data_IF_491245223200
#
_entry.id   IF_491245223200
#
_cell.length_a   1.000
_cell.length_b   1.000
_cell.length_c   1.000
_cell.angle_alpha   90.00
_cell.angle_beta   90.00
_cell.angle_gamma   90.00
#
_symmetry.space_group_name_H-M   'P 1'
#
loop_
_entity.id
_entity.type
_entity.pdbx_description
1 polymer ?
#
# COMPACT_ATOMS: atom_id res chain seq x y z
N UNK A 1 -28.57 -9.49 -10.58
CA UNK A 1 -27.32 -8.45 -11.50
C UNK A 1 -27.85 -6.85 -11.46
N UNK A 2 -26.97 -5.71 -10.99
CA UNK A 2 -27.40 -4.73 -11.63
C UNK A 2 -26.79 -3.99 -12.65
N UNK A 3 -27.22 -3.25 -13.74
CA UNK A 3 -27.07 -2.38 -14.18
C UNK A 3 -27.23 -1.10 -14.23
N UNK A 4 -25.91 -0.63 -14.50
CA UNK A 4 -25.95 1.13 -14.60
C UNK A 4 -25.47 1.63 -15.97
N UNK A 5 -26.38 2.71 -16.00
CA UNK A 5 -25.86 3.63 -17.16
C UNK A 5 -24.99 4.88 -16.83
N UNK A 6 -23.78 5.09 -16.87
CA UNK A 6 -22.89 6.21 -16.70
C UNK A 6 -22.92 7.52 -17.94
N UNK A 7 -23.64 8.56 -17.83
CA UNK A 7 -23.55 9.88 -17.90
C UNK A 7 -22.28 10.78 -18.29
N UNK A 8 -21.55 11.11 -18.69
CA UNK A 8 -21.12 12.35 -18.19
C UNK A 8 -21.52 13.45 -19.36
N UNK A 9 -22.11 14.51 -18.66
CA UNK A 9 -22.53 15.64 -19.88
C UNK A 9 -21.86 16.66 -20.62
N UNK A 10 -20.33 16.34 -20.13
CA UNK A 10 -19.16 16.95 -21.00
C UNK A 10 -18.94 16.12 -22.49
N UNK A 11 -19.76 15.01 -22.21
CA UNK A 11 -19.10 13.71 -23.48
C UNK A 11 -20.33 13.41 -23.94
N UNK A 12 -21.31 13.64 -24.29
CA UNK A 12 -22.75 13.20 -24.57
C UNK A 12 -22.59 12.18 -25.27
N UNK A 13 -22.15 11.65 -25.80
CA UNK A 13 -22.30 10.62 -27.06
C UNK A 13 -21.08 9.39 -26.64
N UNK A 14 -20.24 9.23 -24.84
CA UNK A 14 -20.01 8.53 -24.65
C UNK A 14 -20.73 8.05 -23.56
N UNK A 15 -21.67 6.66 -23.70
CA UNK A 15 -22.62 6.21 -23.06
C UNK A 15 -21.83 5.11 -22.48
N UNK A 16 -21.44 5.21 -20.75
CA UNK A 16 -20.71 3.83 -20.55
C UNK A 16 -21.91 2.80 -19.84
N UNK A 17 -22.16 1.35 -20.02
CA UNK A 17 -22.83 0.79 -19.40
C UNK A 17 -22.31 -0.20 -18.43
N UNK A 18 -22.58 -0.52 -17.50
CA UNK A 18 -21.76 -1.37 -16.44
C UNK A 18 -22.58 -2.46 -15.64
N UNK A 19 -22.22 -3.38 -15.53
CA UNK A 19 -22.78 -4.67 -15.28
C UNK A 19 -22.41 -4.93 -13.66
N UNK A 20 -22.75 -4.78 -12.87
CA UNK A 20 -22.35 -5.05 -11.60
C UNK A 20 -23.23 -6.87 -10.97
N UNK A 21 -22.04 -7.96 -11.22
CA UNK A 21 -22.94 -9.22 -10.19
C UNK A 21 -22.13 -9.26 -9.25
N UNK A 22 -23.24 -9.20 -7.88
CA UNK A 22 -22.24 -9.19 -6.28
C UNK A 22 -21.34 -10.65 -6.26
N UNK A 23 -21.61 -11.71 -7.14
CA UNK A 23 -20.49 -12.33 -7.32
C UNK A 23 -18.95 -11.88 -7.85
N UNK A 24 -18.71 -10.98 -8.63
CA UNK A 24 -17.85 -10.18 -9.10
C UNK A 24 -17.11 -9.13 -8.28
N UNK A 25 -18.32 -8.70 -7.24
CA UNK A 25 -17.88 -7.57 -6.61
C UNK A 25 -16.94 -8.05 -5.57
N UNK A 26 -15.58 -7.32 -5.31
CA UNK A 26 -14.77 -7.52 -3.84
C UNK A 26 -15.77 -7.13 -2.98
N UNK A 27 -15.89 -8.20 -1.99
CA UNK A 27 -16.54 -8.18 -0.63
C UNK A 27 -18.31 -8.28 -0.95
N UNK A 28 -18.88 -8.17 -2.01
CA UNK A 28 -19.70 -7.54 -2.55
C UNK A 28 -20.25 -5.72 -2.36
N UNK A 29 -19.03 -5.28 -2.70
CA UNK A 29 -18.77 -3.88 -3.01
C UNK A 29 -18.18 -3.65 -4.01
N UNK A 30 -18.93 -2.31 -4.82
CA UNK A 30 -18.44 -1.47 -5.81
C UNK A 30 -17.85 -0.37 -5.44
N UNK A 31 -16.69 0.24 -5.96
CA UNK A 31 -15.87 1.22 -5.18
C UNK A 31 -15.95 2.44 -6.17
N UNK A 32 -16.56 3.72 -6.17
CA UNK A 32 -16.76 4.51 -7.55
C UNK A 32 -16.06 5.55 -6.64
N UNK A 33 -15.25 6.61 -7.73
CA UNK A 33 -14.38 7.60 -7.61
C UNK A 33 -13.42 7.90 -8.68
N UNK A 34 -12.32 8.60 -8.37
CA UNK A 34 -11.47 8.95 -9.67
C UNK A 34 -10.20 8.50 -9.79
N UNK A 35 -10.11 7.51 -9.03
CA UNK A 35 -8.96 6.78 -8.51
C UNK A 35 -9.10 5.57 -9.27
N UNK A 36 -7.50 5.02 -10.24
CA UNK A 36 -7.69 4.44 -11.09
C UNK A 36 -8.08 3.09 -10.36
N UNK A 37 -7.89 2.27 -9.31
CA UNK A 37 -8.20 1.23 -8.14
C UNK A 37 -9.83 1.03 -7.74
N UNK A 38 -10.22 2.35 -8.08
CA UNK A 38 -11.82 2.07 -8.27
C UNK A 38 -12.47 1.01 -8.92
N UNK A 39 -13.58 0.30 -8.59
CA UNK A 39 -13.63 -0.51 -9.62
C UNK A 39 -14.80 0.67 -10.50
N UNK A 40 -15.06 1.77 -10.44
CA UNK A 40 -15.77 2.45 -11.41
C UNK A 40 -15.10 3.90 -11.50
N UNK A 41 -14.47 3.86 -12.41
CA UNK A 41 -13.65 5.48 -12.52
C UNK A 41 -14.35 6.11 -12.90
N UNK A 42 -14.75 7.06 -12.44
CA UNK A 42 -14.81 9.01 -12.86
C UNK A 42 -14.06 9.96 -12.93
N UNK A 43 -13.66 9.74 -14.19
CA UNK A 43 -12.52 10.95 -14.27
C UNK A 43 -12.75 12.68 -14.50
N UNK A 44 -12.42 12.92 -13.05
CA UNK A 44 -12.63 14.46 -13.14
C UNK A 44 -12.46 14.71 -12.12
N UNK A 45 -11.95 15.75 -11.84
CA UNK A 45 -11.22 16.54 -10.83
C UNK A 45 -12.06 17.27 -9.73
N UNK A 46 -13.70 17.00 -10.13
CA UNK A 46 -14.45 17.65 -8.89
C UNK A 46 -14.75 15.95 -8.37
N UNK A 47 -14.39 14.73 -8.48
CA UNK A 47 -14.67 13.36 -8.36
C UNK A 47 -13.85 12.87 -6.93
N UNK A 48 -14.01 12.73 -5.58
CA UNK A 48 -13.12 12.50 -4.97
C UNK A 48 -12.44 10.44 -5.38
N UNK A 49 -11.37 10.41 -4.94
CA UNK A 49 -10.64 9.44 -5.24
C UNK A 49 -11.38 8.16 -4.58
N UNK A 50 -11.80 8.45 -3.65
CA UNK A 50 -13.24 7.31 -3.38
C UNK A 50 -14.00 7.84 -2.82
N UNK A 51 -15.33 8.06 -3.52
CA UNK A 51 -16.00 9.14 -3.69
C UNK A 51 -17.42 8.26 -3.15
N UNK A 52 -17.77 7.35 -3.53
CA UNK A 52 -19.13 6.19 -3.17
C UNK A 52 -18.73 4.97 -3.10
N UNK A 53 -19.49 4.40 -3.14
CA UNK A 53 -19.61 2.45 -3.07
C UNK A 53 -21.30 2.50 -3.56
N UNK A 54 -21.10 1.42 -4.00
CA UNK A 54 -22.40 0.33 -4.14
C UNK A 54 -22.33 -0.73 -3.43
N UNK A 55 -22.91 -1.56 -2.97
CA UNK A 55 -23.01 -2.46 -2.01
C UNK A 55 -24.00 -3.42 -2.05
N UNK A 56 -23.66 -4.34 -1.87
CA UNK A 56 -24.85 -5.69 -2.46
C UNK A 56 -25.01 -6.77 -0.64
N UNK A 57 -26.67 -6.29 -0.44
CA UNK A 57 -26.62 -6.76 1.00
C UNK A 57 -28.03 -7.09 1.00
N UNK A 58 -28.44 -8.30 1.88
CA UNK A 58 -29.80 -8.62 1.74
C UNK A 58 -30.50 -8.72 0.94
N UNK A 59 -30.49 -9.28 -0.63
CA UNK A 59 -30.62 -8.88 -1.85
C UNK A 59 -30.55 -7.82 -2.65
N UNK A 60 -30.13 -6.89 -2.08
CA UNK A 60 -30.69 -5.74 -2.06
C UNK A 60 -29.24 -4.90 -2.59
N UNK A 61 -29.37 -3.72 -3.43
CA UNK A 61 -28.43 -2.75 -3.76
C UNK A 61 -28.14 -1.65 -3.12
N UNK A 62 -27.12 -1.06 -1.98
CA UNK A 62 -27.39 0.33 -1.60
C UNK A 62 -26.10 0.99 -2.22
N UNK A 63 -26.26 2.60 -1.95
CA UNK A 63 -25.39 3.44 -2.25
C UNK A 63 -24.85 3.67 -1.40
N UNK A 64 -23.83 4.12 -0.75
CA UNK A 64 -23.35 5.01 0.62
C UNK A 64 -22.23 6.03 -0.30
N UNK A 65 -21.94 7.37 0.06
CA UNK A 65 -20.88 8.74 -0.41
C UNK A 65 -20.28 8.57 1.10
N UNK A 66 -18.77 8.24 0.67
CA UNK A 66 -17.80 7.59 1.71
C UNK A 66 -17.18 9.06 1.82
N UNK A 67 -17.97 9.98 1.83
CA UNK A 67 -17.43 11.30 2.66
C UNK A 67 -16.46 12.43 1.29
N UNK A 68 -17.48 12.36 0.52
CA UNK A 68 -17.00 13.02 -0.47
C UNK A 68 -16.53 14.31 -0.39
N UNK A 69 -16.11 15.22 -1.06
CA UNK A 69 -15.99 16.56 -1.13
C UNK A 69 -17.09 17.27 -1.29
N UNK A 70 -17.66 16.74 -2.86
CA UNK A 70 -18.64 17.74 -3.38
C UNK A 70 -20.08 17.03 -2.71
N UNK A 71 -20.39 16.14 -2.13
CA UNK A 71 -21.62 15.29 -1.84
C UNK A 71 -21.89 14.62 -3.04
N UNK A 72 -22.97 13.28 -2.78
CA UNK A 72 -23.31 13.18 -3.90
C UNK A 72 -25.17 12.79 -3.76
N UNK A 73 -25.49 12.81 -4.41
CA UNK A 73 -27.47 12.71 -4.19
C UNK A 73 -27.82 11.86 -5.25
N UNK A 74 -29.40 11.08 -5.19
CA UNK A 74 -30.28 10.43 -5.53
C UNK A 74 -31.35 11.06 -5.77
N UNK A 75 -31.79 11.03 -6.66
CA UNK A 75 -33.29 11.88 -7.48
C UNK A 75 -32.67 13.30 -7.31
N UNK A 76 -31.90 13.92 -7.39
CA UNK A 76 -32.09 15.12 -6.93
C UNK A 76 -31.61 15.74 -5.57
N UNK A 77 -31.89 14.47 -4.32
CA UNK A 77 -32.16 14.83 -3.17
C UNK A 77 -30.67 14.56 -2.53
N UNK A 78 -30.10 15.43 -1.81
CA UNK A 78 -28.57 15.26 -0.88
C UNK A 78 -28.78 14.31 0.00
N UNK A 79 -27.76 13.22 -0.17
CA UNK A 79 -27.45 12.10 0.87
C UNK A 79 -26.48 12.23 1.86
N UNK A 80 -26.60 11.31 3.08
CA UNK A 80 -25.71 12.13 4.26
C UNK A 80 -24.81 10.98 3.94
N UNK A 81 -23.49 11.22 4.57
CA UNK A 81 -22.26 10.88 4.39
C UNK A 81 -22.49 9.23 5.33
N UNK A 82 -21.50 8.44 4.94
CA UNK A 82 -21.58 6.74 5.29
C UNK A 82 -22.78 6.23 5.63
N UNK A 83 -24.50 6.72 4.94
CA UNK A 83 -25.22 5.83 5.27
C UNK A 83 -25.63 5.18 3.90
N UNK A 84 -26.08 4.26 4.09
CA UNK A 84 -27.01 2.76 3.24
C UNK A 84 -27.90 3.67 2.38
N UNK A 85 -28.01 4.15 1.36
CA UNK A 85 -29.82 4.12 0.52
C UNK A 85 -29.56 3.15 -0.50
N UNK A 86 -31.01 2.48 -0.07
CA UNK A 86 -31.50 1.30 -1.24
C UNK A 86 -31.75 2.23 -2.12
N UNK A 87 -31.51 1.06 -3.54
CA UNK A 87 -31.30 1.48 -5.11
C UNK A 87 -32.67 0.95 -5.39
N UNK A 88 -33.11 1.71 -6.44
CA UNK A 88 -34.24 0.84 -7.09
C UNK A 88 -33.83 0.97 -8.40
N UNK A 89 -34.40 0.05 -9.15
CA UNK A 89 -34.86 0.79 -10.67
C UNK A 89 -35.25 2.42 -10.92
N UNK A 90 -34.05 2.95 -12.30
CA UNK A 90 -34.49 4.14 -12.79
C UNK A 90 -34.47 5.21 -11.67
N UNK A 91 -33.36 4.52 -10.56
CA UNK A 91 -33.21 5.63 -9.40
C UNK A 91 -31.92 6.60 -10.25
N UNK A 92 -31.56 7.78 -10.27
CA UNK A 92 -30.20 8.40 -10.61
C UNK A 92 -29.66 8.78 -9.77
N UNK A 93 -28.25 8.35 -9.86
CA UNK A 93 -27.16 8.90 -8.60
C UNK A 93 -26.21 9.84 -9.07
N UNK A 94 -26.36 11.13 -8.37
CA UNK A 94 -25.68 11.98 -9.03
C UNK A 94 -24.07 12.11 -8.47
N UNK A 95 -23.05 12.29 -8.85
CA UNK A 95 -21.52 12.25 -8.01
C UNK A 95 -20.79 13.37 -9.20
N UNK A 96 -20.68 14.68 -8.61
CA UNK A 96 -20.13 15.48 -9.31
C UNK A 96 -20.97 16.00 -10.62
N UNK A 97 -20.33 15.63 -11.63
CA UNK A 97 -21.37 16.01 -12.95
C UNK A 97 -21.58 14.69 -13.47
N UNK A 98 -20.83 13.53 -13.15
CA UNK A 98 -21.65 12.59 -13.84
C UNK A 98 -23.46 12.21 -13.14
N UNK A 99 -23.84 10.92 -14.09
CA UNK A 99 -25.17 10.94 -13.40
C UNK A 99 -24.78 9.12 -14.18
N UNK A 100 -25.72 8.35 -12.55
CA UNK A 100 -25.30 7.11 -12.91
C UNK A 100 -26.58 6.64 -12.40
N UNK A 101 -27.28 6.06 -13.81
CA UNK A 101 -28.78 5.52 -13.67
C UNK A 101 -28.99 4.26 -13.68
N UNK A 102 -29.50 4.10 -12.91
CA UNK A 102 -29.75 2.04 -12.74
C UNK A 102 -31.26 1.78 -13.17
N UNK A 103 -30.88 0.83 -14.35
CA UNK A 103 -31.34 0.09 -15.33
C UNK A 103 -32.41 -0.65 -15.16
N UNK A 104 -31.94 -1.70 -14.05
CA UNK A 104 -32.71 -2.84 -14.23
C UNK A 104 -31.87 -3.77 -13.23
N UNK A 105 -32.15 -4.42 -12.03
CA UNK A 105 -32.20 -5.49 -11.70
C UNK A 105 -32.59 -6.76 -12.10
N UNK A 106 -31.80 -7.63 -13.15
CA UNK A 106 -31.98 -8.96 -14.25
C UNK A 106 -32.23 -9.84 -12.48
N UNK A 107 -33.16 -9.83 -12.66
CA UNK A 107 -33.79 -10.78 -12.16
C UNK A 107 -33.71 -12.46 -12.89
N UNK A 108 -32.93 -13.45 -12.52
CA UNK A 108 -33.28 -14.87 -12.75
C UNK A 108 -34.80 -15.37 -12.79
N UNK A 109 -34.98 -15.17 -13.97
CA UNK A 109 -36.43 -15.68 -13.46
C UNK A 109 -36.38 -17.59 -14.10
N UNK A 110 -36.56 -17.95 -13.06
CA UNK A 110 -36.99 -19.69 -12.99
C UNK A 110 -38.56 -19.16 -13.36
N UNK A 111 -38.69 -20.17 -14.45
CA UNK A 111 -40.10 -20.98 -14.71
C UNK A 111 -40.66 -20.25 -16.06
N UNK A 112 -40.34 -20.79 -17.36
CA UNK A 112 -41.43 -21.86 -17.82
C UNK A 112 -41.01 -22.50 -19.42
N UNK A 113 -40.94 -23.43 -19.30
CA UNK A 113 -40.70 -24.39 -20.84
C UNK A 113 -42.35 -24.22 -21.57
N UNK A 114 -42.32 -23.74 -22.26
CA UNK A 114 -43.43 -24.30 -22.92
C UNK A 114 -42.90 -23.95 -24.63
N UNK A 115 -42.94 -24.84 -25.73
CA UNK A 115 -43.17 -25.10 -26.81
C UNK A 115 -43.29 -24.28 -28.40
N UNK A 116 -42.46 -24.10 -28.94
CA UNK A 116 -43.15 -24.27 -30.43
C UNK A 116 -41.65 -23.82 -31.24
N UNK A 117 -41.53 -25.04 -31.87
CA UNK A 117 -40.96 -25.86 -33.55
C UNK A 117 -40.64 -25.02 -34.45
N UNK A 118 -39.64 -25.76 -34.80
CA UNK A 118 -39.63 -25.58 -36.56
C UNK A 118 -39.03 -24.16 -37.55
N UNK A 119 -37.92 -24.27 -37.90
CA UNK A 119 -38.02 -24.64 -38.99
C UNK A 119 -36.37 -24.76 -39.56
N UNK A 120 -35.53 -25.36 -40.02
CA UNK A 120 -34.61 -26.19 -40.64
C UNK A 120 -34.44 -25.41 -42.26
N UNK A 121 -33.47 -24.69 -42.40
CA UNK A 121 -33.08 -24.46 -43.85
C UNK A 121 -31.52 -24.82 -43.67
N UNK A 122 -30.77 -25.92 -44.11
CA UNK A 122 -29.64 -26.10 -44.92
C UNK A 122 -28.62 -25.25 -45.68
N UNK A 123 -27.59 -25.66 -45.85
CA UNK A 123 -26.67 -25.53 -46.83
C UNK A 123 -25.61 -24.18 -47.00
N UNK A 124 -24.46 -24.49 -47.34
CA UNK A 124 -23.56 -25.41 -47.75
C UNK A 124 -21.95 -25.11 -47.10
N UNK A 125 -21.46 -25.88 -47.78
CA UNK A 125 -19.90 -25.61 -47.15
C UNK A 125 -19.42 -25.09 -48.70
N UNK A 126 -18.46 -24.05 -47.92
CA UNK A 126 -17.55 -23.54 -49.25
C UNK A 126 -15.74 -23.24 -48.53
N UNK A 127 -15.36 -24.70 -48.96
CA UNK A 127 -13.77 -24.79 -48.69
C UNK A 127 -12.96 -23.37 -49.36
N UNK A 128 -12.46 -22.70 -48.19
CA UNK A 128 -11.63 -21.95 -48.86
C UNK A 128 -10.21 -21.93 -47.71
N UNK A 129 -8.81 -22.87 -48.39
CA UNK A 129 -7.52 -22.55 -47.78
C UNK A 129 -7.09 -21.32 -47.55
N UNK A 130 -7.45 -21.11 -46.73
CA UNK A 130 -6.51 -19.64 -46.48
C UNK A 130 -5.09 -19.96 -45.13
N UNK A 131 -3.58 -19.79 -45.93
CA UNK A 131 -2.84 -20.00 -44.99
C UNK A 131 -2.66 -19.25 -43.84
N UNK A 132 -2.41 -20.22 -42.64
CA UNK A 132 -2.32 -19.26 -41.33
C UNK A 132 -1.27 -18.69 -40.99
N UNK A 133 -0.84 -17.30 -40.86
CA UNK A 133 -0.18 -16.67 -40.74
C UNK A 133 -0.32 -16.39 -39.55
N UNK A 134 0.75 -17.54 -38.51
CA UNK A 134 0.54 -17.43 -37.31
C UNK A 134 1.66 -15.78 -36.69
N UNK A 135 0.34 -15.19 -36.39
CA UNK A 135 0.88 -13.58 -35.64
C UNK A 135 1.17 -14.00 -34.41
N UNK A 136 2.07 -13.44 -33.53
CA UNK A 136 2.50 -14.33 -32.10
C UNK A 136 1.21 -13.31 -31.51
N UNK A 137 0.96 -14.34 -30.59
CA UNK A 137 -0.51 -14.09 -29.85
C UNK A 137 0.54 -13.13 -28.42
N UNK A 138 0.59 -12.03 -28.47
CA UNK A 138 1.11 -11.37 -27.50
C UNK A 138 0.32 -12.07 -26.44
N UNK A 139 0.86 -12.59 -25.44
CA UNK A 139 0.74 -13.05 -24.13
C UNK A 139 -0.29 -11.99 -23.06
N UNK A 140 -1.38 -12.66 -22.47
CA UNK A 140 -2.35 -11.46 -22.15
C UNK A 140 -1.46 -11.42 -20.83
N UNK A 141 -1.47 -10.53 -20.09
CA UNK A 141 -0.55 -9.80 -18.95
C UNK A 141 -1.60 -10.93 -17.89
N UNK A 142 -2.46 -11.24 -17.68
CA UNK A 142 -3.50 -11.93 -16.89
C UNK A 142 -3.48 -13.32 -17.06
N UNK A 143 -2.42 -13.97 -16.36
CA UNK A 143 -2.18 -15.33 -15.51
C UNK A 143 -3.54 -15.23 -15.51
N UNK A 144 -3.94 -16.94 -15.94
CA UNK A 144 -5.13 -17.74 -15.58
C UNK A 144 -5.85 -18.26 -14.41
N UNK A 145 -6.72 -17.77 -13.89
CA UNK A 145 -7.64 -18.07 -12.50
C UNK A 145 -6.49 -19.29 -11.80
N UNK A 146 -6.61 -20.39 -12.43
CA UNK A 146 -5.99 -21.51 -11.95
C UNK A 146 -4.64 -21.30 -11.78
N UNK A 147 -3.93 -20.34 -12.06
CA UNK A 147 -2.11 -20.20 -11.45
C UNK A 147 -2.23 -19.16 -9.94
N UNK A 148 -3.41 -18.54 -10.03
CA UNK A 148 -4.19 -17.90 -8.67
C UNK A 148 -4.43 -18.35 -7.58
N UNK A 149 -5.56 -19.37 -7.82
CA UNK A 149 -5.52 -20.26 -6.91
C UNK A 149 -5.01 -21.46 -5.85
N UNK A 150 -3.93 -21.92 -6.78
CA UNK A 150 -3.52 -22.36 -5.46
C UNK A 150 -3.11 -22.36 -4.03
N UNK A 151 -3.57 -21.30 -3.32
CA UNK A 151 -3.39 -20.43 -2.23
C UNK A 151 -4.59 -20.41 -1.36
N UNK A 152 -5.97 -20.67 -2.72
CA UNK A 152 -7.22 -21.11 -2.00
C UNK A 152 -7.37 -22.41 -1.71
N UNK A 153 -6.92 -23.73 -2.28
CA UNK A 153 -6.86 -24.78 -1.82
C UNK A 153 -5.70 -25.03 -0.71
N UNK A 154 -4.98 -24.22 -0.23
CA UNK A 154 -3.96 -25.06 0.39
C UNK A 154 -4.59 -24.39 2.27
N UNK A 155 -4.84 -25.05 3.25
CA UNK A 155 -4.76 -24.63 4.72
C UNK A 155 -3.71 -24.01 4.79
N UNK A 156 -3.95 -22.42 5.03
CA UNK A 156 -2.81 -21.25 5.77
C UNK A 156 -2.30 -21.99 6.89
N UNK A 157 -2.23 -22.77 7.39
CA UNK A 157 -1.33 -24.07 8.38
C UNK A 157 -0.59 -24.53 7.75
N UNK A 158 -0.68 -25.17 6.37
CA UNK A 158 0.25 -25.93 5.75
C UNK A 158 1.20 -24.94 5.12
N UNK A 159 1.16 -23.74 4.38
CA UNK A 159 1.95 -23.18 4.06
C UNK A 159 3.47 -23.28 4.64
N UNK A 160 4.18 -23.13 3.95
CA UNK A 160 5.66 -22.91 4.59
C UNK A 160 6.20 -21.41 4.75
N UNK A 161 7.03 -21.23 5.62
CA UNK A 161 7.82 -19.81 6.14
C UNK A 161 8.30 -20.05 5.57
N UNK A 162 8.91 -18.88 4.70
CA UNK A 162 10.37 -17.99 4.52
C UNK A 162 10.82 -17.26 5.67
N UNK A 163 11.89 -17.78 6.25
CA UNK A 163 12.08 -17.34 7.49
C UNK A 163 13.40 -16.42 7.56
N UNK A 164 14.18 -17.20 6.43
CA UNK A 164 15.78 -16.66 5.77
C UNK A 164 16.25 -17.70 4.42
N UNK A 165 17.44 -17.10 3.53
CA UNK A 165 17.43 -17.10 2.71
C UNK A 165 17.02 -16.43 1.11
N UNK A 166 17.53 -17.65 0.31
CA UNK A 166 17.31 -16.83 -0.82
C UNK A 166 15.94 -17.86 -1.25
N UNK A 167 14.88 -16.82 -2.04
CA UNK A 167 13.85 -16.75 -2.46
C UNK A 167 13.12 -16.55 -3.94
N UNK A 168 12.79 -17.29 -4.66
CA UNK A 168 12.35 -16.40 -6.05
C UNK A 168 10.86 -15.84 -5.48
N UNK A 169 10.67 -14.87 -6.15
CA UNK A 169 9.14 -14.00 -5.79
C UNK A 169 9.23 -13.38 -7.47
N UNK A 170 7.88 -13.35 -7.91
CA UNK A 170 6.88 -13.23 -8.68
C UNK A 170 6.06 -11.65 -8.66
N UNK A 171 6.48 -10.64 -9.15
CA UNK A 171 5.74 -9.52 -9.21
C UNK A 171 3.80 -9.75 -9.78
N UNK A 172 3.56 -9.15 -8.85
CA UNK A 172 2.03 -9.16 -9.35
C UNK A 172 1.19 -7.93 -8.87
N UNK A 173 2.05 -6.93 -8.85
CA UNK A 173 1.60 -5.80 -8.73
C UNK A 173 2.55 -4.16 -9.16
N UNK A 174 2.46 -3.66 -9.62
CA UNK A 174 3.38 -2.30 -9.68
C UNK A 174 2.01 -0.66 -9.23
N UNK A 175 2.66 -0.20 -8.45
CA UNK A 175 1.94 0.81 -7.74
C UNK A 175 2.82 2.05 -8.35
N UNK A 176 2.39 3.35 -8.66
CA UNK A 176 3.14 4.81 -8.50
C UNK A 176 2.77 5.22 -7.49
N UNK A 177 3.65 5.74 -6.54
CA UNK A 177 3.64 6.31 -5.35
C UNK A 177 3.89 7.69 -5.58
N UNK A 178 4.71 7.79 -6.61
CA UNK A 178 4.94 9.33 -6.78
C UNK A 178 5.67 9.46 -8.31
N UNK A 179 6.20 10.51 -9.29
CA UNK A 179 6.74 10.46 -10.48
C UNK A 179 7.53 9.72 -10.14
N UNK A 180 8.50 9.19 -9.24
CA UNK A 180 9.93 8.69 -9.22
C UNK A 180 10.02 7.66 -8.18
N UNK A 181 8.99 7.29 -7.92
CA UNK A 181 8.58 6.34 -6.55
C UNK A 181 7.32 4.90 -7.45
N UNK A 182 8.30 4.25 -7.44
CA UNK A 182 7.36 2.76 -7.26
C UNK A 182 7.39 2.01 -6.34
N UNK A 183 6.28 1.00 -5.83
CA UNK A 183 6.04 -0.04 -4.81
C UNK A 183 5.66 -1.57 -5.71
N UNK A 184 6.62 -2.27 -5.55
CA UNK A 184 6.34 -3.58 -6.18
C UNK A 184 5.88 -4.82 -5.21
N UNK A 185 5.24 -4.95 -6.03
CA UNK A 185 4.22 -6.03 -5.03
C UNK A 185 4.64 -7.79 -5.44
N UNK A 186 5.37 -8.37 -4.62
CA UNK A 186 5.52 -9.83 -4.82
C UNK A 186 4.70 -10.86 -3.94
N UNK A 187 4.22 -11.94 -4.50
CA UNK A 187 4.11 -13.16 -4.12
C UNK A 187 5.29 -13.86 -4.00
N UNK A 188 5.80 -15.03 -3.05
CA UNK A 188 6.55 -16.14 -3.21
C UNK A 188 6.38 -17.48 -4.35
N UNK A 189 7.24 -17.84 -5.01
CA UNK A 189 7.30 -18.70 -6.19
C UNK A 189 8.12 -19.83 -6.16
N UNK A 190 7.87 -20.88 -5.47
CA UNK A 190 6.48 -21.70 -4.67
C UNK A 190 5.92 -20.67 -3.45
N UNK A 191 4.76 -21.31 -3.64
CA UNK A 191 4.02 -20.05 -2.36
C UNK A 191 4.39 -20.59 -1.17
N UNK A 192 4.86 -19.41 -0.53
CA UNK A 192 5.03 -19.58 1.11
C UNK A 192 5.11 -18.11 1.58
N UNK A 193 4.47 -18.50 3.06
CA UNK A 193 4.22 -17.02 3.79
C UNK A 193 5.79 -16.26 4.09
N UNK A 194 5.88 -15.28 3.78
CA UNK A 194 7.39 -14.50 4.19
C UNK A 194 6.66 -14.10 5.63
N UNK A 195 7.98 -14.06 6.33
CA UNK A 195 8.31 -13.68 7.59
C UNK A 195 9.50 -12.98 8.14
N UNK A 196 9.21 -11.65 8.72
CA UNK A 196 10.23 -11.16 8.67
C UNK A 196 9.89 -10.03 10.05
N UNK A 197 10.70 -9.20 10.15
CA UNK A 197 10.41 -8.23 11.49
C UNK A 197 10.28 -6.83 10.58
N UNK A 198 8.79 -6.24 10.88
CA UNK A 198 8.61 -4.57 9.90
C UNK A 198 10.37 -4.09 10.48
N UNK A 199 10.69 -3.06 9.23
CA UNK A 199 11.90 -2.44 9.14
C UNK A 199 13.20 -3.07 8.79
N UNK A 200 13.07 -4.70 8.19
CA UNK A 200 14.45 -5.38 7.61
C UNK A 200 13.82 -5.27 6.55
N UNK A 201 15.07 -5.46 5.32
CA UNK A 201 15.39 -5.52 4.02
C UNK A 201 15.27 -6.72 3.49
N UNK A 202 15.33 -6.80 1.80
CA UNK A 202 15.82 -7.78 1.17
C UNK A 202 16.80 -7.31 0.02
N UNK A 203 17.90 -8.56 -0.07
CA UNK A 203 18.97 -8.04 -1.22
C UNK A 203 17.93 -8.52 -2.74
N UNK A 204 17.90 -7.96 -3.31
CA UNK A 204 17.51 -8.25 -4.93
C UNK A 204 18.99 -8.79 -5.58
N UNK A 205 19.08 -10.56 -6.40
CA UNK A 205 19.90 -10.82 -7.12
C UNK A 205 19.40 -10.50 -8.22
N UNK A 206 20.21 -9.78 -9.31
CA UNK A 206 19.56 -9.27 -10.48
C UNK A 206 20.76 -9.74 -11.19
N UNK A 207 20.36 -9.90 -12.57
CA UNK A 207 21.64 -10.51 -13.64
C UNK A 207 21.05 -9.18 -14.51
N UNK A 208 22.31 -8.16 -14.58
CA UNK A 208 21.88 -6.84 -15.89
C UNK A 208 23.19 -7.18 -16.55
N UNK A 209 22.69 -6.84 -17.79
CA UNK A 209 24.03 -6.76 -18.87
C UNK A 209 25.13 -8.61 -18.76
N UNK A 210 24.37 -9.38 -17.84
CA UNK A 210 25.58 -10.44 -17.91
C UNK A 210 26.49 -10.04 -16.64
N UNK A 211 26.18 -9.56 -15.75
CA UNK A 211 26.91 -9.14 -14.37
C UNK A 211 25.63 -9.20 -13.63
N UNK A 212 26.27 -10.18 -12.46
CA UNK A 212 25.35 -10.56 -11.17
C UNK A 212 25.54 -9.01 -10.31
N UNK A 213 24.19 -9.10 -10.16
CA UNK A 213 24.20 -7.19 -9.32
C UNK A 213 23.49 -7.34 -7.90
N UNK A 214 23.98 -7.33 -6.83
CA UNK A 214 22.83 -7.37 -5.69
C UNK A 214 22.77 -5.94 -4.92
N UNK A 215 21.11 -5.64 -4.79
CA UNK A 215 21.03 -4.33 -3.69
C UNK A 215 19.88 -4.70 -3.20
N UNK A 216 19.94 -4.10 -2.09
CA UNK A 216 19.18 -3.91 -0.92
C UNK A 216 17.86 -2.54 -0.82
N UNK A 217 16.93 -3.36 -0.71
CA UNK A 217 15.98 -2.74 -0.34
C UNK A 217 14.86 -2.77 0.98
N UNK A 218 14.94 -1.96 1.82
CA UNK A 218 13.42 -1.98 3.00
C UNK A 218 12.25 -2.53 2.55
N UNK A 219 12.00 -3.59 2.98
CA UNK A 219 10.78 -4.25 2.59
C UNK A 219 9.46 -2.58 3.03
N UNK A 220 8.79 -2.54 2.56
CA UNK A 220 7.63 -1.49 2.92
C UNK A 220 6.71 -2.12 3.12
N UNK A 221 6.48 -3.69 3.11
CA UNK A 221 4.89 -4.22 3.53
C UNK A 221 5.47 -4.68 5.52
N UNK A 222 4.31 -5.20 5.57
CA UNK A 222 3.99 -5.80 7.17
C UNK A 222 3.66 -7.08 6.97
N UNK A 223 4.73 -7.74 8.23
CA UNK A 223 4.74 -9.01 8.60
C UNK A 223 3.25 -9.29 8.84
N UNK A 224 2.12 -8.91 9.27
CA UNK A 224 0.72 -9.14 9.41
C UNK A 224 0.13 -9.11 8.02
N UNK A 225 0.64 -9.07 7.16
CA UNK A 225 0.16 -9.51 5.77
C UNK A 225 0.94 -10.38 4.87
N UNK A 226 1.29 -11.96 5.36
CA UNK A 226 2.73 -12.18 5.19
C UNK A 226 2.40 -12.88 4.07
N UNK A 227 1.42 -12.93 3.48
CA UNK A 227 1.34 -13.22 1.60
C UNK A 227 2.19 -12.80 0.79
N UNK A 228 2.23 -11.66 0.57
CA UNK A 228 3.06 -10.32 -0.06
C UNK A 228 4.00 -10.05 0.37
N UNK A 229 5.01 -9.29 -0.21
CA UNK A 229 5.65 -8.84 0.69
C UNK A 229 6.36 -6.80 -0.77
N UNK A 230 6.52 -6.11 0.07
CA UNK A 230 6.31 -4.80 -1.45
C UNK A 230 8.00 -4.20 -0.86
N UNK A 231 8.87 -4.04 -1.55
CA UNK A 231 9.74 -3.35 -1.83
C UNK A 231 9.40 -1.64 -2.62
N UNK A 232 9.48 -0.71 -2.42
CA UNK A 232 9.29 0.49 -2.50
C UNK A 232 10.61 1.14 -2.74
N UNK A 233 11.12 1.58 -4.28
CA UNK A 233 12.00 1.92 -4.90
C UNK A 233 12.15 3.46 -5.70
N UNK A 234 12.82 4.47 -5.13
CA UNK A 234 12.56 5.63 -5.75
C UNK A 234 14.06 5.72 -7.16
N UNK A 235 13.49 6.02 -8.06
CA UNK A 235 14.49 6.59 -9.32
C UNK A 235 15.70 7.08 -8.86
N UNK A 236 16.52 6.85 -8.91
CA UNK A 236 17.99 8.15 -9.42
C UNK A 236 17.66 8.54 -10.38
N UNK A 237 17.85 10.30 -10.07
CA UNK A 237 18.14 11.20 -11.45
C UNK A 237 19.48 10.74 -11.96
N UNK A 238 19.69 10.87 -13.34
CA UNK A 238 20.77 10.73 -14.15
C UNK A 238 21.63 12.16 -13.67
N UNK A 239 22.98 12.42 -13.60
CA UNK A 239 23.48 13.57 -13.92
C UNK A 239 23.24 14.22 -15.40
N UNK A 240 23.13 15.27 -15.70
CA UNK A 240 23.22 15.67 -16.84
C UNK A 240 24.54 15.38 -18.07
N UNK A 241 24.53 14.50 -19.26
CA UNK A 241 25.80 14.34 -19.86
C UNK A 241 26.23 13.17 -19.48
N UNK A 242 25.38 12.12 -18.55
CA UNK A 242 25.58 10.80 -17.91
C UNK A 242 25.62 9.98 -19.72
N UNK A 243 26.41 9.46 -19.92
CA UNK A 243 26.50 8.32 -20.91
C UNK A 243 25.56 7.09 -20.47
N UNK A 244 25.03 6.63 -21.54
CA UNK A 244 24.28 5.29 -21.75
C UNK A 244 24.53 4.30 -20.48
N UNK A 245 26.08 3.80 -20.55
CA UNK A 245 26.19 3.43 -19.60
C UNK A 245 25.87 3.48 -18.18
N UNK A 246 26.25 4.17 -17.58
CA UNK A 246 26.04 4.80 -16.11
C UNK A 246 24.57 4.35 -15.67
N UNK A 247 23.27 5.46 -16.86
CA UNK A 247 22.02 4.95 -16.31
C UNK A 247 21.58 3.23 -16.55
N UNK A 248 22.19 2.47 -17.17
CA UNK A 248 22.60 1.22 -17.14
C UNK A 248 23.08 0.06 -15.81
N UNK A 249 23.58 0.67 -15.42
CA UNK A 249 24.27 -0.26 -13.70
C UNK A 249 23.18 0.42 -12.35
N UNK A 250 22.41 1.51 -12.64
CA UNK A 250 21.35 1.88 -11.44
C UNK A 250 20.56 1.00 -11.44
N UNK A 251 20.45 0.16 -10.76
CA UNK A 251 19.63 -0.75 -10.16
C UNK A 251 18.17 -0.70 -10.27
N UNK A 252 17.71 0.51 -9.26
CA UNK A 252 16.95 1.04 -9.19
C UNK A 252 16.08 1.99 -10.40
N UNK A 253 16.97 2.32 -11.66
CA UNK A 253 16.52 2.50 -12.65
C UNK A 253 15.90 1.59 -13.70
N UNK A 254 16.90 0.58 -13.42
CA UNK A 254 16.66 -0.84 -13.60
C UNK A 254 15.42 -1.17 -13.22
N UNK A 255 14.79 -1.94 -12.51
CA UNK A 255 13.84 -1.90 -11.95
C UNK A 255 12.41 -1.44 -12.13
N UNK A 256 12.83 -0.01 -12.53
CA UNK A 256 11.48 0.71 -12.83
C UNK A 256 11.45 0.49 -14.26
N UNK A 257 12.13 0.00 -15.18
CA UNK A 257 11.94 -0.01 -16.76
C UNK A 257 11.84 -1.47 -17.09
N UNK A 258 12.27 -2.67 -16.36
CA UNK A 258 12.13 -4.09 -16.61
C UNK A 258 11.36 -4.62 -15.79
N UNK A 259 10.82 -4.30 -14.56
CA UNK A 259 9.99 -5.62 -14.09
C UNK A 259 8.75 -4.91 -14.19
N UNK A 260 7.68 -5.79 -14.37
CA UNK A 260 6.27 -5.92 -14.83
C UNK A 260 5.93 -6.88 -13.79
N UNK A 261 4.70 -6.72 -14.44
CA UNK A 261 3.76 -7.78 -13.57
C UNK A 261 3.96 -9.14 -13.67
N UNK A 262 4.15 -10.42 -13.64
CA UNK A 262 4.48 -11.85 -13.83
C UNK A 262 6.37 -11.93 -13.80
N UNK A 263 6.98 -10.78 -13.85
CA UNK A 263 8.38 -10.79 -13.55
C UNK A 263 9.02 -11.32 -12.57
N UNK A 264 9.74 -12.43 -12.32
CA UNK A 264 10.60 -13.54 -11.22
C UNK A 264 11.94 -12.34 -11.09
N UNK A 265 12.11 -12.63 -9.63
CA UNK A 265 13.44 -12.42 -8.96
C UNK A 265 13.44 -13.35 -7.76
N UNK A 266 15.00 -13.49 -8.00
CA UNK A 266 15.68 -14.12 -6.76
C UNK A 266 16.33 -12.88 -5.40
N UNK A 267 15.58 -12.97 -4.44
CA UNK A 267 15.59 -11.92 -3.16
C UNK A 267 16.67 -13.13 -2.37
N UNK A 268 17.33 -12.36 -1.19
CA UNK A 268 17.88 -13.01 -0.34
C UNK A 268 17.60 -11.93 0.88
N UNK A 269 17.37 -12.99 1.77
CA UNK A 269 16.91 -11.72 3.23
C UNK A 269 15.93 -12.88 4.26
N UNK A 270 15.09 -12.00 5.05
CA UNK A 270 15.21 -11.06 5.38
C UNK A 270 16.43 -10.62 6.50
N UNK A 271 16.84 -8.99 6.22
CA UNK A 271 18.37 -8.91 6.77
C UNK A 271 18.02 -7.76 7.31
N UNK A 272 19.09 -7.07 8.18
CA UNK A 272 18.65 -6.03 8.88
C UNK A 272 18.53 -5.98 10.87
N UNK A 273 18.70 -4.63 11.29
CA UNK A 273 18.69 -4.76 12.92
C UNK A 273 17.65 -3.25 12.87
N UNK A 274 17.55 -2.95 12.30
CA UNK A 274 16.43 -1.34 11.94
C UNK A 274 15.33 -1.86 11.91
N UNK A 275 14.68 -2.40 13.41
CA UNK A 275 13.33 -2.73 14.03
C UNK A 275 12.81 -2.24 15.29
N UNK A 276 11.25 -2.11 15.20
CA UNK A 276 10.89 -1.48 16.95
C UNK A 276 10.48 -3.19 17.10
N UNK A 277 10.94 -4.05 17.20
CA UNK A 277 11.12 -5.14 17.86
C UNK A 277 12.56 -5.45 18.74
N UNK A 278 12.92 -4.60 18.12
CA UNK A 278 14.76 -4.90 18.62
C UNK A 278 15.05 -3.48 20.00
N UNK A 279 13.92 -2.85 19.92
CA UNK A 279 14.06 -2.02 21.08
C UNK A 279 12.31 -1.58 21.20
N UNK A 280 11.43 -2.31 22.36
CA UNK A 280 10.01 -1.93 22.45
C UNK A 280 9.87 -1.06 23.05
N UNK A 281 9.05 0.11 22.87
CA UNK A 281 8.63 1.23 23.19
C UNK A 281 7.55 1.47 23.22
N UNK A 282 6.90 1.93 24.71
CA UNK A 282 5.27 2.74 24.31
C UNK A 282 5.14 4.44 23.44
N UNK A 283 6.28 4.66 23.38
CA UNK A 283 6.39 5.83 22.54
C UNK A 283 7.17 5.95 21.50
N UNK A 284 7.12 6.58 20.35
CA UNK A 284 7.64 6.15 18.98
C UNK A 284 7.90 7.43 18.41
N UNK A 285 9.32 8.00 18.03
CA UNK A 285 9.01 8.91 16.50
C UNK A 285 9.82 8.50 15.71
N UNK A 286 9.26 8.23 14.39
CA UNK A 286 9.77 7.93 13.06
C UNK A 286 10.22 9.69 12.41
N UNK A 287 11.28 9.59 12.03
CA UNK A 287 11.57 10.93 11.36
C UNK A 287 12.26 10.25 10.55
N UNK A 288 11.72 10.60 8.96
CA UNK A 288 11.85 10.18 7.57
C UNK A 288 12.03 11.39 6.45
N UNK A 289 13.15 10.96 5.71
CA UNK A 289 13.06 12.00 4.02
C UNK A 289 13.63 10.89 2.60
N UNK A 290 12.33 11.52 1.81
CA UNK A 290 12.16 10.52 0.76
C UNK A 290 12.00 9.08 0.57
N UNK A 291 12.61 7.97 -0.19
CA UNK A 291 12.87 6.77 0.34
C UNK A 291 13.24 6.54 1.55
N UNK A 292 13.68 6.60 2.46
CA UNK A 292 13.84 6.37 4.18
C UNK A 292 12.49 6.46 4.99
N UNK A 293 11.16 6.64 4.42
CA UNK A 293 10.16 6.07 4.67
C UNK A 293 9.83 4.94 4.83
N UNK A 294 10.62 3.94 3.93
CA UNK A 294 10.14 2.60 3.39
C UNK A 294 10.28 1.83 5.18
N UNK A 295 11.12 1.54 5.16
CA UNK A 295 11.13 0.58 6.60
C UNK A 295 10.59 1.39 7.67
N UNK A 296 10.17 2.56 7.98
CA UNK A 296 8.69 3.15 9.02
C UNK A 296 7.67 3.43 8.72
N UNK A 297 7.59 2.63 7.18
CA UNK A 297 6.13 2.28 6.87
C UNK A 297 5.92 1.06 6.97
N UNK A 298 6.67 0.01 7.24
CA UNK A 298 6.22 -1.19 7.80
C UNK A 298 6.42 -1.40 8.80
N UNK A 299 7.13 -0.88 10.06
CA UNK A 299 7.04 -0.45 11.26
C UNK A 299 5.33 -0.38 11.62
N UNK A 300 4.82 0.98 11.03
CA UNK A 300 3.51 1.80 11.15
C UNK A 300 2.75 0.84 11.08
N UNK A 301 2.61 0.39 9.65
CA UNK A 301 1.96 -0.87 9.17
C UNK A 301 1.46 -1.73 10.17
N UNK A 302 2.77 -2.52 10.72
CA UNK A 302 2.34 -3.32 11.75
C UNK A 302 2.08 -3.18 12.86
N UNK A 303 2.51 -1.84 13.45
CA UNK A 303 1.78 -1.14 14.87
C UNK A 303 0.33 -1.49 14.37
N UNK A 304 -0.08 -0.45 13.35
CA UNK A 304 -1.76 -0.50 13.33
C UNK A 304 -2.29 -1.46 13.23
N UNK A 305 -2.14 -2.30 12.47
CA UNK A 305 -2.62 -4.04 12.15
C UNK A 305 -2.73 -4.22 13.67
N UNK A 306 -1.77 -4.08 14.26
CA UNK A 306 -1.75 -5.10 15.27
C UNK A 306 -2.91 -4.89 16.51
N UNK A 307 -3.07 -2.94 16.30
CA UNK A 307 -3.43 -2.57 17.49
C UNK A 307 -2.47 -2.30 18.63
N UNK A 308 -1.30 -2.15 18.17
CA UNK A 308 -0.46 -1.88 19.19
C UNK A 308 -0.57 -0.93 20.35
N UNK A 309 -0.34 -0.65 21.51
CA UNK A 309 -0.53 0.08 22.12
C UNK A 309 0.64 1.07 22.59
N UNK A 310 0.90 1.84 21.65
CA UNK A 310 1.80 2.72 21.54
C UNK A 310 1.50 4.30 20.54
N UNK A 311 2.31 5.05 21.57
CA UNK A 311 2.12 6.25 20.66
C UNK A 311 3.22 6.82 19.51
N UNK A 312 2.75 6.86 19.13
CA UNK A 312 3.69 6.60 17.18
C UNK A 312 3.44 8.58 16.58
N UNK A 313 4.64 9.05 16.56
CA UNK A 313 5.18 10.56 15.80
C UNK A 313 5.48 10.24 15.00
N UNK A 314 5.10 10.28 13.59
CA UNK A 314 5.38 10.00 12.62
C UNK A 314 5.80 11.64 11.42
N UNK A 315 7.01 11.61 11.35
CA UNK A 315 7.64 12.70 10.95
C UNK A 315 8.83 12.88 9.83
N UNK A 316 7.76 13.28 8.76
CA UNK A 316 8.10 12.75 7.28
C UNK A 316 8.45 13.96 6.74
N UNK A 317 9.81 14.52 5.43
CA UNK A 317 10.16 15.06 5.32
C UNK A 317 10.00 14.96 3.55
N UNK A 318 9.80 15.45 2.82
CA UNK A 318 9.76 15.31 1.19
C UNK A 318 9.94 17.20 0.40
N UNK A 319 10.60 17.05 -0.78
CA UNK A 319 10.67 17.77 -1.95
C UNK A 319 9.70 18.84 -1.66
N UNK A 320 8.23 18.75 -2.38
CA UNK A 320 6.97 19.36 -2.60
C UNK A 320 6.01 18.10 -2.26
N UNK A 321 5.00 18.79 -2.38
CA UNK A 321 3.60 17.78 -1.87
C UNK A 321 3.78 16.22 -3.09
N UNK A 322 3.75 16.35 -4.45
CA UNK A 322 3.96 15.62 -4.91
C UNK A 322 4.90 14.39 -4.90
N UNK A 323 6.04 14.81 -4.07
CA UNK A 323 7.22 13.95 -3.90
C UNK A 323 6.80 12.95 -2.41
N UNK A 324 5.79 13.00 -1.83
CA UNK A 324 4.96 12.77 -0.70
C UNK A 324 4.70 11.37 -0.89
N UNK A 325 5.49 10.00 -0.48
CA UNK A 325 5.60 8.77 -0.66
C UNK A 325 4.46 8.48 0.53
N UNK A 326 3.54 7.75 0.22
CA UNK A 326 2.89 6.56 1.11
C UNK A 326 1.56 7.89 1.59
N UNK A 327 1.57 9.24 0.61
CA UNK A 327 0.92 10.15 1.43
C UNK A 327 -0.54 9.71 2.20
N UNK A 328 -1.30 9.39 1.07
CA UNK A 328 -2.51 8.50 1.28
C UNK A 328 -2.60 7.79 2.77
N UNK A 329 -2.37 6.42 2.92
CA UNK A 329 -2.08 5.63 3.36
C UNK A 329 -1.27 6.59 4.63
N UNK A 330 -0.97 6.97 4.86
CA UNK A 330 -0.15 7.91 5.98
C UNK A 330 -1.16 8.74 7.11
N UNK A 331 -2.26 9.59 5.31
CA UNK A 331 -3.51 10.35 6.37
C UNK A 331 -4.25 9.51 6.60
N UNK A 332 -4.44 8.58 6.12
CA UNK A 332 -5.33 7.45 6.53
C UNK A 332 -5.58 6.81 7.80
N UNK A 333 -3.80 6.47 8.34
CA UNK A 333 -3.46 5.73 9.25
C UNK A 333 -3.74 7.01 10.69
N UNK A 334 -3.39 8.25 10.24
CA UNK A 334 -3.66 9.21 11.37
C UNK A 334 -4.80 9.49 11.60
N UNK A 335 -5.96 9.44 10.78
CA UNK A 335 -7.16 9.34 10.94
C UNK A 335 -7.75 8.49 11.53
N UNK A 336 -7.58 7.23 11.07
CA UNK A 336 -7.90 6.29 11.86
C UNK A 336 -7.55 5.66 13.53
N UNK A 337 -6.13 6.00 13.88
CA UNK A 337 -5.76 5.53 14.96
C UNK A 337 -5.32 7.03 15.45
N UNK A 338 -6.18 7.22 16.65
CA UNK A 338 -5.97 8.37 18.08
C UNK A 338 -4.53 8.04 18.33
N UNK A 339 -3.12 7.19 18.13
CA UNK A 339 -2.29 7.33 18.98
C UNK A 339 -1.10 7.13 17.71
N UNK A 340 -1.75 7.34 16.05
CA UNK A 340 -0.83 7.95 15.44
C UNK A 340 -0.65 9.39 14.42
N UNK A 341 -0.06 10.02 14.94
CA UNK A 341 0.55 11.16 14.87
C UNK A 341 1.06 12.03 13.31
N UNK A 342 0.55 12.22 13.02
CA UNK A 342 1.51 12.58 11.25
C UNK A 342 1.90 14.14 11.23
N UNK A 343 3.14 14.37 10.96
CA UNK A 343 3.36 15.76 10.58
C UNK A 343 4.24 15.60 8.96
N UNK A 344 4.30 16.55 8.32
CA UNK A 344 4.88 16.71 7.01
C UNK A 344 5.14 17.76 7.13
N UNK A 345 6.35 17.65 6.68
CA UNK A 345 7.22 19.37 5.89
C UNK A 345 7.22 19.18 4.81
N UNK A 346 7.49 20.39 3.89
CA UNK A 346 8.22 20.41 2.40
C UNK A 346 9.17 21.41 2.60
N UNK A 347 9.65 21.04 1.68
CA UNK A 347 11.23 21.98 1.58
C UNK A 347 11.54 22.70 0.10
N UNK A 348 10.43 22.56 -0.36
CA UNK A 348 9.99 23.31 -2.05
C UNK A 348 8.54 23.24 -1.98
N UNK A 349 7.65 25.08 -1.95
CA UNK A 349 6.82 25.37 -2.69
C UNK A 349 6.92 24.78 -3.96
N UNK A 350 5.56 24.85 -4.73
CA UNK A 350 5.20 24.60 -5.91
C UNK A 350 3.94 25.51 -6.26
N UNK A 351 4.26 26.06 -7.44
CA UNK A 351 2.75 27.12 -8.12
C UNK A 351 1.85 25.85 -8.38
N UNK A 352 0.52 26.48 -7.94
CA UNK A 352 -0.82 25.98 -8.29
C UNK A 352 -1.05 24.78 -7.47
N UNK A 353 0.15 24.19 -6.27
CA UNK A 353 -0.07 23.44 -5.10
C UNK A 353 -0.24 24.40 -3.97
N UNK A 354 -1.46 24.37 -3.35
CA UNK A 354 -1.58 24.80 -2.12
C UNK A 354 -0.67 23.82 -1.35
N UNK A 355 -0.18 24.44 0.10
CA UNK A 355 0.70 23.34 1.48
C UNK A 355 0.24 24.24 2.72
N UNK A 356 -0.74 23.60 3.18
CA UNK A 356 -1.21 24.00 4.79
C UNK A 356 -0.38 23.46 5.67
N UNK A 357 0.64 22.88 5.76
CA UNK A 357 1.17 22.55 6.96
C UNK A 357 2.82 22.96 7.06
N UNK A 358 3.98 22.39 7.74
CA UNK A 358 4.70 22.35 7.75
C UNK A 358 5.88 22.55 6.77
N UNK A 359 6.91 23.78 6.88
CA UNK A 359 7.81 23.96 5.29
C UNK A 359 9.14 24.30 6.39
N UNK A 360 10.23 23.56 5.18
CA UNK A 360 11.37 23.83 5.75
C UNK A 360 12.16 22.26 6.15
N UNK A 361 13.55 22.48 6.28
CA UNK A 361 14.22 21.41 7.02
C UNK A 361 13.44 21.43 8.16
N UNK A 362 13.95 20.19 8.89
CA UNK A 362 14.17 19.96 10.36
C UNK A 362 15.25 21.25 10.91
N UNK A 363 14.15 21.71 12.07
CA UNK A 363 15.26 22.25 13.16
C UNK A 363 14.63 22.23 14.54
N UNK A 364 14.92 22.69 15.38
CA UNK A 364 15.24 22.45 16.70
C UNK A 364 13.85 22.81 17.40
N UNK A 365 13.09 23.92 16.81
CA UNK A 365 11.41 24.56 17.13
C UNK A 365 10.87 23.74 16.48
N UNK A 366 11.02 23.39 15.32
CA UNK A 366 9.62 22.48 14.54
C UNK A 366 9.66 20.77 15.52
N UNK A 367 10.88 20.54 15.69
CA UNK A 367 10.63 19.13 16.52
C UNK A 367 10.30 19.22 17.93
N UNK A 368 10.53 20.66 18.58
CA UNK A 368 10.09 20.42 19.76
C UNK A 368 8.27 20.85 19.36
N UNK A 369 7.90 21.64 18.24
CA UNK A 369 6.58 21.76 18.26
C UNK A 369 5.93 20.33 17.89
N UNK A 370 6.16 19.42 16.81
CA UNK A 370 5.92 17.83 16.28
C UNK A 370 6.25 17.38 17.41
N UNK A 371 7.16 16.88 18.47
CA UNK A 371 6.92 16.12 19.09
C UNK A 371 7.58 16.42 20.77
N UNK A 372 6.82 17.26 21.52
CA UNK A 372 7.12 18.00 22.63
C UNK A 372 7.80 17.32 23.62
N UNK A 373 7.40 15.52 23.35
CA UNK A 373 8.02 15.05 24.55
C UNK A 373 8.99 14.20 24.09
N UNK A 374 9.94 14.36 23.08
CA UNK A 374 10.41 13.78 22.02
C UNK A 374 11.81 13.25 22.96
N UNK A 375 12.30 13.25 23.35
CA UNK A 375 13.40 13.09 24.91
C UNK A 375 12.92 11.42 25.50
N UNK A 376 11.62 11.55 25.17
CA UNK A 376 11.06 10.35 25.95
C UNK A 376 10.79 9.07 25.27
N UNK A 377 11.04 9.41 23.91
CA UNK A 377 10.89 8.79 22.97
C UNK A 377 11.63 7.90 22.16
N UNK A 378 11.55 6.46 21.73
CA UNK A 378 12.53 5.74 21.30
C UNK A 378 12.39 6.46 19.36
N UNK A 379 13.41 6.72 18.83
CA UNK A 379 13.40 7.32 17.63
C UNK A 379 14.11 6.78 16.81
N UNK A 380 13.50 6.93 15.29
CA UNK A 380 14.14 6.07 14.19
C UNK A 380 14.79 6.86 13.03
N UNK A 381 15.44 7.26 12.68
CA UNK A 381 15.56 7.95 11.63
C UNK A 381 16.49 7.24 10.16
N UNK A 382 16.01 7.26 8.76
CA UNK A 382 16.28 7.21 7.72
C UNK A 382 15.93 8.32 6.91
N UNK A 383 16.78 8.05 5.58
CA UNK A 383 16.87 9.32 4.42
C UNK A 383 18.19 9.80 4.52
N UNK A 384 18.47 10.76 3.30
CA UNK A 384 20.30 11.01 2.74
C UNK A 384 20.67 11.02 3.88
N UNK A 385 22.31 10.73 3.96
CA UNK A 385 23.01 10.81 4.69
C UNK A 385 23.26 12.69 5.39
N UNK A 386 23.48 13.24 4.14
CA UNK A 386 23.40 15.04 4.92
C UNK A 386 21.78 15.18 5.64
N UNK A 387 20.62 14.24 5.71
CA UNK A 387 19.55 14.47 6.27
C UNK A 387 19.38 13.73 7.90
N UNK A 388 20.34 12.74 7.58
CA UNK A 388 20.42 11.36 8.83
C UNK A 388 21.47 12.85 9.96
N UNK A 389 22.57 12.91 9.58
CA UNK A 389 23.75 14.24 9.92
C UNK A 389 22.80 15.32 10.72
N UNK A 390 21.89 15.79 10.04
CA UNK A 390 21.79 16.99 11.04
C UNK A 390 20.68 16.66 11.80
N UNK A 391 19.81 15.53 11.69
CA UNK A 391 19.22 15.41 12.58
C UNK A 391 19.56 15.03 13.89
N UNK A 392 20.64 13.87 13.92
CA UNK A 392 21.42 13.75 14.70
C UNK A 392 21.93 14.98 15.61
N UNK A 393 22.77 15.18 14.85
CA UNK A 393 23.35 17.21 15.40
C UNK A 393 22.42 17.78 16.12
N UNK A 394 20.76 18.21 15.69
CA UNK A 394 19.92 18.55 16.40
C UNK A 394 19.48 17.66 17.69
N UNK A 395 19.29 16.48 17.34
CA UNK A 395 19.07 15.93 18.82
C UNK A 395 19.69 15.89 19.75
N UNK A 396 20.98 15.86 19.17
CA UNK A 396 22.34 16.12 20.27
C UNK A 396 22.66 17.19 21.01
N UNK A 397 22.00 18.48 19.78
CA UNK A 397 22.29 20.04 20.60
C UNK A 397 21.43 19.84 21.40
N UNK A 398 20.01 19.07 21.67
CA UNK A 398 18.41 19.46 22.45
C UNK A 398 18.98 18.32 23.33
N UNK A 399 20.25 17.71 23.40
CA UNK A 399 19.65 16.94 25.39
C UNK A 399 19.51 15.96 24.93
N UNK A 400 18.98 15.17 23.54
CA UNK A 400 18.70 13.98 23.42
C UNK A 400 19.42 12.45 24.18
N UNK A 401 18.89 11.73 25.00
CA UNK A 401 19.59 10.64 25.07
C UNK A 401 19.90 9.61 23.71
N UNK A 402 20.95 9.94 23.41
CA UNK A 402 21.59 8.96 21.95
C UNK A 402 21.49 7.26 22.12
N UNK A 403 21.19 6.83 23.02
CA UNK A 403 21.11 5.36 23.47
C UNK A 403 19.55 5.00 22.68
N UNK A 404 18.59 6.02 23.02
CA UNK A 404 17.31 5.59 22.10
C UNK A 404 17.39 5.93 20.77
N UNK A 405 18.62 6.39 19.70
CA UNK A 405 18.48 6.83 18.89
C UNK A 405 18.80 5.93 17.47
N UNK A 406 18.37 5.58 16.76
CA UNK A 406 18.84 4.45 15.93
C UNK A 406 18.67 5.19 14.58
N UNK A 407 19.25 5.04 13.42
CA UNK A 407 19.59 5.37 12.25
C UNK A 407 19.63 3.86 11.05
N UNK A 408 19.41 4.10 9.59
CA UNK A 408 19.24 3.43 8.44
C UNK A 408 19.75 3.68 7.42
N UNK A 409 20.72 3.89 7.15
CA UNK A 409 21.77 4.31 6.05
C UNK A 409 21.65 3.33 4.71
N UNK A 410 20.68 4.08 3.69
CA UNK A 410 20.81 3.44 2.09
C UNK A 410 22.33 3.79 1.62
N UNK A 411 23.27 4.17 1.77
CA UNK A 411 24.68 4.41 1.07
C UNK A 411 25.51 3.09 1.09
N UNK A 412 26.12 3.06 0.39
CA UNK A 412 27.15 1.85 -0.49
C UNK A 412 28.35 1.54 0.96
N UNK A 413 27.93 0.06 1.39
CA UNK A 413 29.15 -0.37 2.22
C UNK A 413 30.34 -0.32 2.17
N UNK A 414 30.69 1.18 2.86
CA UNK A 414 32.15 1.80 2.73
C UNK A 414 32.40 2.83 3.95
N UNK A 415 31.34 3.43 4.19
CA UNK A 415 31.48 4.38 5.43
C UNK A 415 31.17 3.59 6.88
N UNK A 416 32.21 3.24 6.98
CA UNK A 416 31.30 3.07 8.69
C UNK A 416 31.35 4.62 9.67
N UNK A 417 30.03 4.78 9.84
CA UNK A 417 30.14 5.60 11.02
C UNK A 417 31.04 5.76 11.71
N UNK A 418 32.17 6.62 12.68
CA UNK A 418 33.35 6.79 13.10
C UNK A 418 32.79 6.56 15.06
N UNK A 419 31.12 6.67 15.04
CA UNK A 419 30.90 6.73 16.51
C UNK A 419 29.94 5.55 16.91
N UNK A 420 31.30 4.45 17.27
CA UNK A 420 30.81 3.44 18.06
C UNK A 420 32.29 2.55 18.13
N UNK A 421 32.49 2.77 18.99
CA UNK A 421 34.18 2.23 19.68
C UNK A 421 34.17 2.98 21.08
N UNK A 422 33.81 3.03 21.78
CA UNK A 422 34.54 3.24 23.57
C UNK A 422 33.42 2.38 24.23
N UNK A 423 33.28 1.31 24.53
CA UNK A 423 32.76 0.53 25.61
C UNK A 423 33.67 -0.47 25.53
N UNK A 424 34.41 -1.11 26.86
CA UNK A 424 35.00 -2.47 27.45
C UNK A 424 34.10 -3.53 27.18
N UNK A 425 34.98 -4.38 26.42
CA UNK A 425 34.21 -6.05 26.56
C UNK A 425 34.15 -6.14 27.78
N UNK A 426 32.97 -6.78 28.50
CA UNK A 426 32.88 -7.34 29.69
C UNK A 426 31.94 -8.73 28.81
N UNK A 427 32.25 -10.04 29.53
CA UNK A 427 32.22 -10.93 28.62
C UNK A 427 30.69 -11.44 29.77
N UNK A 428 29.57 -11.29 29.44
CA UNK A 428 28.50 -11.80 30.14
C UNK A 428 27.96 -13.16 29.36
N UNK A 429 28.25 -14.32 30.20
CA UNK A 429 27.40 -15.82 29.56
C UNK A 429 26.16 -14.97 29.72
N UNK A 430 25.36 -15.78 28.46
CA UNK A 430 24.00 -15.76 28.24
C UNK A 430 23.08 -16.77 28.83
N UNK A 431 22.32 -16.74 29.59
CA UNK A 431 21.27 -17.11 30.67
C UNK A 431 20.04 -16.24 30.48
N UNK A 432 19.40 -16.33 29.43
CA UNK A 432 18.33 -15.33 29.87
C UNK A 432 17.76 -15.74 28.26
N UNK A 433 16.20 -16.80 28.82
CA UNK A 433 15.62 -17.62 27.99
C UNK A 433 14.33 -16.42 27.23
N UNK A 434 14.44 -16.40 26.01
CA UNK A 434 13.31 -15.44 25.18
C UNK A 434 12.18 -15.94 25.86
N UNK A 435 10.87 -14.82 25.99
CA UNK A 435 9.60 -15.00 25.76
C UNK A 435 8.72 -15.67 24.81
N UNK A 436 8.39 -16.97 24.84
CA UNK A 436 8.04 -17.64 23.69
C UNK A 436 6.23 -16.59 23.35
N UNK A 437 6.00 -16.82 22.28
CA UNK A 437 4.95 -15.47 21.80
C UNK A 437 3.62 -16.12 22.62
N UNK A 438 3.55 -17.07 23.07
CA UNK A 438 2.23 -17.45 24.21
C UNK A 438 2.02 -16.80 25.31
N UNK A 439 3.82 -16.10 25.81
CA UNK A 439 3.88 -15.61 27.38
C UNK A 439 3.27 -13.94 27.00
N UNK A 440 3.19 -13.78 25.47
CA UNK A 440 2.95 -12.16 25.57
C UNK A 440 1.88 -12.17 25.94
N UNK A 441 0.95 -12.85 25.31
CA UNK A 441 -0.60 -13.11 25.00
C UNK A 441 -0.81 -13.19 26.87
N UNK A 442 -0.44 -14.05 27.66
CA UNK A 442 -0.54 -13.90 29.00
C UNK A 442 -1.29 -13.37 29.99
N UNK A 443 -1.07 -11.94 30.02
CA UNK A 443 -0.71 -10.77 30.45
C UNK A 443 -2.09 -9.86 30.12
N UNK A 444 -2.81 -9.95 29.07
CA UNK A 444 -4.31 -8.89 28.63
C UNK A 444 -5.46 -9.22 30.43
N UNK A 445 -5.58 -8.18 31.01
CA UNK A 445 -6.58 -8.29 31.96
C UNK A 445 -7.97 -9.11 31.17
N UNK A 446 -8.80 -9.74 31.71
CA UNK A 446 -9.25 -10.09 31.45
C UNK A 446 -10.44 -9.12 32.22
N UNK A 447 -11.72 -8.65 31.90
CA UNK A 447 -12.87 -7.47 31.87
C UNK A 447 -13.74 -9.15 32.68
N UNK A 448 -14.09 -8.82 33.96
CA UNK A 448 -15.11 -9.96 34.28
C UNK A 448 -16.37 -8.78 34.63
N UNK A 449 -17.59 -9.56 33.90
CA UNK A 449 -18.71 -8.80 33.36
C UNK A 449 -19.68 -8.85 34.37
N UNK A 450 -19.37 -8.34 35.41
CA UNK A 450 -20.06 -9.01 36.44
C UNK A 450 -20.57 -7.57 37.71
N UNK A 451 -19.70 -6.53 37.39
CA UNK A 451 -19.96 -5.46 37.84
C UNK A 451 -20.56 -4.43 37.46
N UNK A 452 -21.74 -4.21 37.61
CA UNK A 452 -23.22 -3.18 37.68
C UNK A 452 -22.64 -2.03 38.86
N UNK A 453 -22.61 -0.71 38.45
CA UNK A 453 -22.56 0.05 39.25
C UNK A 453 -23.76 0.55 39.72
N UNK A 454 -23.97 0.64 41.45
CA UNK A 454 -24.73 1.04 42.09
C UNK A 454 -24.36 2.48 42.20
N UNK A 455 -25.86 3.52 42.07
CA UNK A 455 -25.97 4.72 42.52
C UNK A 455 -25.48 4.88 43.94
N UNK A 456 -24.92 6.31 44.02
CA UNK A 456 -25.65 6.74 44.87
C UNK A 456 -24.38 8.63 44.47
#
# INVERSE_FOLDING_TARGET
MLKIKIIDPQKPNQVQEVDLNPENMLNHECLIGRFTNCDLVLDSGEISRMHGKICYKEENYYFADLGSRCGSRINGENIQINQDYPLKPQDMIQIGRFFLMILDFGSENKENVLQEETTIVEKKEVQSKTQEIVEPVAKSPYVSPEEYMPLAKVEPSQLQRWIKGELTVRCIDIIDETHDVKTFRFVADPPVLFTYKPGQFVSFNLQINGEDISRSYSISSTPSRPHTLEVTVKRVPLPPNSGSEISRNLVSNWLHENVTVGSKIKLDGPLGKFTCFAHPSQKLLFISAGSGITPMMSMSRWLCDTGANCDIVFFHFARSPRDIIFRQELELMSARHTNFHLAISITRKERGHSWMSLTGRLDANMLQVVAPDFRDRTVYVCGPDTFMESVNLIMESMGFPLENYYEESFGSPGKKSKLASNTPSQQVTPNVQQPSLKDIFRNLPTEDPSQSPVES
#
